data_IF_403137898303
#
_entry.id   IF_403137898303
#
_cell.length_a   1.000
_cell.length_b   1.000
_cell.length_c   1.000
_cell.angle_alpha   90.00
_cell.angle_beta   90.00
_cell.angle_gamma   90.00
#
_symmetry.space_group_name_H-M   'P 1'
#
loop_
_entity.id
_entity.type
_entity.pdbx_description
1 polymer ?
#
# COMPACT_ATOMS: atom_id res chain seq x y z
N UNK A 1 21.70 -19.23 -10.25
CA UNK A 1 20.07 -18.57 -9.80
C UNK A 1 20.44 -17.42 -8.69
N UNK A 2 19.93 -16.68 -7.96
CA UNK A 2 20.15 -15.55 -7.83
C UNK A 2 19.96 -15.95 -6.22
N UNK A 3 20.41 -15.79 -5.09
CA UNK A 3 19.47 -16.47 -3.50
C UNK A 3 18.21 -14.85 -3.59
N UNK A 4 18.10 -15.90 -2.26
CA UNK A 4 16.47 -14.35 -1.94
C UNK A 4 17.56 -13.22 -1.35
N UNK A 5 17.99 -13.15 -0.74
CA UNK A 5 18.90 -11.84 -0.40
C UNK A 5 19.83 -11.07 -1.38
N UNK A 6 19.41 -11.61 -3.05
CA UNK A 6 19.88 -10.45 -3.89
C UNK A 6 18.50 -10.36 -4.40
N UNK A 7 18.01 -11.36 -4.82
CA UNK A 7 16.21 -11.24 -5.23
C UNK A 7 15.42 -10.22 -4.41
N UNK A 8 15.73 -10.04 -3.16
CA UNK A 8 14.74 -9.00 -2.04
C UNK A 8 15.45 -7.61 -2.15
N UNK A 9 16.45 -7.59 -3.20
CA UNK A 9 17.55 -6.04 -2.60
C UNK A 9 17.13 -5.32 -4.43
N UNK A 10 16.31 -6.31 -5.04
CA UNK A 10 15.72 -5.58 -6.67
C UNK A 10 14.67 -4.17 -6.12
N UNK A 11 15.03 -3.47 -6.98
CA UNK A 11 14.33 -2.26 -7.10
C UNK A 11 13.39 -2.21 -8.11
N UNK A 12 11.97 -2.07 -7.72
CA UNK A 12 10.83 -2.27 -8.53
C UNK A 12 10.05 -0.91 -8.20
N UNK A 13 10.59 0.15 -7.81
CA UNK A 13 10.07 1.17 -7.32
C UNK A 13 9.19 2.36 -8.75
N UNK A 14 10.00 1.92 -9.51
CA UNK A 14 9.50 2.62 -10.77
C UNK A 14 8.21 2.15 -10.91
N UNK A 15 7.59 0.95 -10.85
CA UNK A 15 6.69 0.01 -11.57
C UNK A 15 5.17 0.29 -10.32
N UNK A 16 5.44 0.71 -9.34
CA UNK A 16 4.57 0.55 -8.45
C UNK A 16 3.69 1.70 -8.69
N UNK A 17 2.26 1.50 -8.92
CA UNK A 17 0.94 2.02 -8.49
C UNK A 17 0.30 1.97 -7.64
N UNK A 18 0.09 3.20 -7.38
CA UNK A 18 -0.77 3.41 -5.63
C UNK A 18 -2.56 3.23 -6.59
N UNK A 19 -3.15 2.39 -5.60
CA UNK A 19 -4.58 2.41 -6.02
C UNK A 19 -5.16 2.61 -4.22
N UNK A 20 -6.17 3.12 -4.06
CA UNK A 20 -7.21 3.34 -2.79
C UNK A 20 -5.87 3.43 -1.47
N UNK A 21 -4.82 4.07 -1.41
CA UNK A 21 -3.90 4.29 -0.42
C UNK A 21 -2.71 3.37 -0.85
N UNK A 22 -2.68 1.89 -1.13
CA UNK A 22 -2.04 1.01 -1.46
C UNK A 22 -1.23 0.51 -2.00
N UNK A 23 0.24 0.22 -2.27
CA UNK A 23 0.88 0.51 -3.19
C UNK A 23 0.94 -1.41 -3.93
N UNK A 24 0.77 -1.40 -4.98
CA UNK A 24 0.79 -2.46 -5.96
C UNK A 24 1.90 -2.59 -7.03
N UNK A 25 2.81 -3.35 -6.77
CA UNK A 25 3.18 -3.73 -8.24
C UNK A 25 2.36 -4.53 -9.27
N UNK A 26 2.27 -3.74 -10.27
CA UNK A 26 1.53 -4.02 -11.24
C UNK A 26 2.52 -5.96 -11.91
N UNK A 27 1.24 -6.73 -12.14
CA UNK A 27 1.25 -8.27 -12.44
C UNK A 27 2.38 -8.11 -13.77
N UNK A 28 2.15 -7.45 -14.80
CA UNK A 28 3.24 -7.28 -15.86
C UNK A 28 4.83 -7.02 -15.34
N UNK A 29 4.80 -6.06 -14.40
CA UNK A 29 6.06 -6.43 -13.97
C UNK A 29 6.90 -7.14 -13.28
N UNK A 30 6.54 -7.44 -12.25
CA UNK A 30 6.26 -8.50 -11.46
C UNK A 30 6.70 -10.22 -12.19
N UNK A 31 6.38 -10.50 -13.54
CA UNK A 31 6.42 -11.69 -14.06
C UNK A 31 7.73 -11.32 -14.95
N UNK A 32 7.70 -9.69 -15.29
CA UNK A 32 9.06 -9.63 -16.21
C UNK A 32 10.08 -9.77 -15.41
N UNK A 33 10.41 -9.15 -14.03
CA UNK A 33 11.48 -9.70 -13.17
C UNK A 33 11.67 -10.89 -12.75
N UNK A 34 10.51 -11.64 -12.40
CA UNK A 34 10.57 -12.94 -12.39
C UNK A 34 11.33 -13.81 -13.65
N UNK A 35 10.63 -13.68 -14.89
CA UNK A 35 11.77 -14.39 -15.77
C UNK A 35 12.94 -13.45 -16.72
N UNK A 36 13.13 -12.67 -16.26
CA UNK A 36 14.78 -12.37 -16.13
C UNK A 36 15.43 -12.48 -15.24
N UNK A 37 15.00 -13.06 -14.36
CA UNK A 37 15.88 -14.00 -13.02
C UNK A 37 15.73 -15.42 -12.91
N UNK A 38 14.76 -15.84 -13.23
CA UNK A 38 14.76 -16.97 -13.75
C UNK A 38 13.59 -17.28 -15.29
N UNK A 39 14.05 -17.94 -16.06
CA UNK A 39 13.26 -18.25 -17.36
C UNK A 39 13.04 -19.37 -17.67
N UNK A 40 13.12 -20.23 -16.42
CA UNK A 40 12.01 -21.22 -16.75
C UNK A 40 11.12 -21.69 -15.24
N UNK A 41 10.85 -20.23 -14.75
CA UNK A 41 9.51 -20.27 -14.13
C UNK A 41 8.81 -20.33 -15.20
N UNK A 42 7.33 -21.17 -14.33
CA UNK A 42 5.76 -21.24 -14.52
C UNK A 42 4.90 -21.68 -13.37
N UNK A 43 3.42 -21.20 -13.89
CA UNK A 43 3.36 -21.33 -12.92
C UNK A 43 1.54 -21.47 -13.49
N UNK A 44 0.63 -22.05 -12.43
CA UNK A 44 -0.84 -22.63 -12.98
C UNK A 44 -2.07 -21.85 -11.85
N UNK A 45 -3.10 -21.81 -11.99
CA UNK A 45 -4.25 -21.87 -10.97
C UNK A 45 -4.96 -22.93 -10.95
N UNK A 46 -5.10 -23.66 -9.46
CA UNK A 46 -5.66 -24.35 -8.95
C UNK A 46 -7.77 -23.86 -9.20
N UNK A 47 -8.19 -24.76 -9.46
CA UNK A 47 -10.12 -24.47 -8.95
C UNK A 47 -9.91 -23.75 -7.60
N UNK A 48 -10.61 -22.37 -7.81
CA UNK A 48 -11.38 -21.46 -6.60
C UNK A 48 -11.77 -22.72 -5.55
N UNK A 49 -11.64 -21.83 -4.31
CA UNK A 49 -12.23 -22.62 -3.45
C UNK A 49 -13.33 -21.37 -3.04
N UNK A 50 -14.57 -22.19 -2.80
CA UNK A 50 -15.97 -21.95 -2.07
C UNK A 50 -15.97 -21.42 -0.76
N UNK A 51 -16.19 -20.49 0.04
CA UNK A 51 -16.55 -20.46 1.11
C UNK A 51 -17.79 -19.66 1.67
N UNK A 52 -19.24 -20.53 1.43
CA UNK A 52 -20.46 -19.59 1.00
C UNK A 52 -20.55 -18.95 -0.12
N UNK A 53 -20.78 -17.30 0.17
CA UNK A 53 -20.93 -16.62 -0.84
C UNK A 53 -19.60 -16.15 -1.77
N UNK A 54 -18.40 -16.37 -0.57
CA UNK A 54 -16.81 -15.40 -1.31
C UNK A 54 -16.22 -16.84 -1.98
N UNK A 55 -15.02 -16.20 -3.06
CA UNK A 55 -14.31 -17.14 -3.03
C UNK A 55 -12.87 -16.97 -3.35
N UNK A 56 -11.75 -18.00 -3.04
CA UNK A 56 -10.37 -17.82 -2.60
C UNK A 56 -9.48 -18.56 -3.89
N UNK A 57 -9.29 -17.93 -4.34
CA UNK A 57 -8.09 -17.95 -6.00
C UNK A 57 -6.84 -18.69 -5.39
N UNK A 58 -6.24 -19.39 -5.89
CA UNK A 58 -4.99 -20.06 -5.90
C UNK A 58 -3.84 -20.18 -6.79
N UNK A 59 -3.09 -20.13 -6.46
CA UNK A 59 -1.99 -20.31 -7.54
C UNK A 59 -0.54 -20.95 -6.90
N UNK A 60 0.03 -22.03 -7.80
CA UNK A 60 1.04 -22.30 -7.89
C UNK A 60 2.56 -21.52 -8.45
N UNK A 61 3.27 -21.08 -8.32
CA UNK A 61 4.09 -20.29 -8.56
C UNK A 61 5.71 -21.75 -8.47
N UNK A 62 6.07 -21.87 -9.67
CA UNK A 62 7.70 -22.57 -9.69
C UNK A 62 8.64 -21.89 -10.44
N UNK A 63 9.60 -21.81 -9.30
CA UNK A 63 11.01 -20.76 -9.92
C UNK A 63 11.87 -20.84 -8.55
N UNK A 64 13.49 -20.83 -9.41
CA UNK A 64 14.17 -20.35 -8.53
C UNK A 64 14.62 -22.58 -7.51
N UNK A 65 13.88 -23.60 -8.38
CA UNK A 65 14.13 -24.81 -8.02
C UNK A 65 13.13 -25.31 -7.20
N UNK A 66 11.93 -23.98 -6.44
CA UNK A 66 11.02 -24.40 -5.63
C UNK A 66 9.76 -23.77 -5.78
N UNK A 67 8.43 -24.81 -5.50
CA UNK A 67 7.20 -24.16 -5.11
C UNK A 67 6.54 -23.31 -4.40
N UNK A 68 6.03 -22.27 -5.15
CA UNK A 68 5.12 -21.73 -3.59
C UNK A 68 3.36 -21.82 -4.03
N UNK A 69 2.75 -22.16 -3.33
CA UNK A 69 1.29 -22.36 -3.18
C UNK A 69 0.89 -21.49 -2.38
N UNK A 70 -0.06 -19.82 -3.32
CA UNK A 70 -0.26 -19.06 -3.02
C UNK A 70 -1.69 -18.86 -2.38
N UNK A 71 -2.55 -18.35 -2.12
CA UNK A 71 -3.61 -18.17 -2.09
C UNK A 71 -4.50 -16.76 -1.66
N UNK A 72 -5.49 -16.70 -2.08
CA UNK A 72 -6.62 -14.72 -1.85
C UNK A 72 -7.59 -14.60 -2.43
N UNK A 73 -8.54 -14.15 -1.02
CA UNK A 73 -9.64 -14.06 -1.16
C UNK A 73 -9.56 -12.81 -2.31
N UNK A 74 -11.11 -13.29 -3.44
CA UNK A 74 -11.43 -12.34 -3.80
C UNK A 74 -11.96 -11.01 -2.93
N UNK A 75 -11.34 -10.11 -2.85
CA UNK A 75 -11.83 -8.62 -2.15
C UNK A 75 -11.81 -7.44 -2.74
N UNK A 76 -12.43 -6.54 -2.14
CA UNK A 76 -12.73 -5.41 -2.83
C UNK A 76 -11.54 -4.16 -2.31
N UNK A 77 -11.83 -2.89 -2.34
CA UNK A 77 -11.12 -2.01 -2.73
C UNK A 77 -10.48 -1.35 -0.56
N UNK A 78 -11.49 -2.23 -0.06
CA UNK A 78 -10.93 -2.20 1.51
C UNK A 78 -10.79 -3.55 2.49
N UNK A 79 -9.77 -4.22 1.58
CA UNK A 79 -10.24 -5.94 1.54
C UNK A 79 -10.88 -6.69 2.52
N UNK A 80 -12.41 -5.85 2.05
CA UNK A 80 -13.61 -7.07 2.25
C UNK A 80 -13.57 -7.92 1.49
N UNK A 81 -13.95 -9.31 1.86
CA UNK A 81 -14.43 -10.34 0.81
C UNK A 81 -15.79 -9.61 0.08
N UNK A 82 -15.38 -10.31 -1.45
CA UNK A 82 -16.47 -9.58 -2.16
C UNK A 82 -17.08 -11.29 -2.44
N UNK A 83 -18.23 -10.95 -2.31
CA UNK A 83 -19.74 -11.91 -2.15
C UNK A 83 -20.36 -11.87 -3.83
N UNK A 84 -20.61 -13.38 -4.51
CA UNK A 84 -20.82 -13.59 -5.64
C UNK A 84 -20.05 -13.15 -6.70
N UNK A 85 -18.71 -12.96 -6.68
CA UNK A 85 -17.63 -12.38 -7.17
C UNK A 85 -17.59 -12.72 -9.19
N UNK A 86 -18.11 -11.52 -9.55
CA UNK A 86 -17.90 -12.15 -11.38
C UNK A 86 -16.55 -12.29 -12.17
N UNK A 87 -16.49 -12.81 -13.17
CA UNK A 87 -15.66 -13.40 -13.66
C UNK A 87 -13.81 -12.17 -13.61
N UNK A 88 -14.58 -11.40 -14.07
CA UNK A 88 -13.05 -10.13 -13.58
C UNK A 88 -12.67 -9.86 -12.76
N UNK A 89 -13.51 -10.13 -11.77
CA UNK A 89 -12.46 -9.83 -10.17
C UNK A 89 -12.01 -10.96 -9.73
N UNK A 90 -12.49 -12.07 -10.31
CA UNK A 90 -11.77 -13.40 -10.09
C UNK A 90 -10.79 -12.96 -10.84
N UNK A 91 -10.64 -12.80 -11.82
CA UNK A 91 -9.02 -12.43 -13.00
C UNK A 91 -8.38 -11.76 -12.29
N UNK A 92 -8.98 -10.44 -11.66
CA UNK A 92 -8.04 -9.48 -10.89
C UNK A 92 -7.28 -10.46 -10.16
N UNK A 93 -8.11 -11.11 -9.07
CA UNK A 93 -7.63 -11.93 -7.65
C UNK A 93 -6.55 -12.88 -8.24
N UNK A 94 -6.55 -13.29 -9.25
CA UNK A 94 -5.54 -14.29 -9.84
C UNK A 94 -4.14 -13.71 -10.04
N UNK A 95 -4.36 -12.79 -10.75
CA UNK A 95 -3.25 -12.00 -11.18
C UNK A 95 -2.35 -11.39 -9.71
N UNK A 96 -3.21 -10.89 -9.01
CA UNK A 96 -2.83 -10.63 -7.84
C UNK A 96 -2.20 -11.70 -6.56
N UNK A 97 -2.89 -12.61 -6.70
CA UNK A 97 -2.30 -14.20 -5.78
C UNK A 97 -0.80 -14.09 -6.51
N UNK A 98 -0.74 -14.43 -8.18
CA UNK A 98 0.16 -15.05 -8.69
C UNK A 98 1.99 -13.68 -8.39
N UNK A 99 1.26 -12.21 -8.12
CA UNK A 99 2.54 -11.16 -7.95
C UNK A 99 2.61 -11.19 -6.49
N UNK A 100 2.04 -11.76 -5.49
CA UNK A 100 2.48 -11.97 -4.18
C UNK A 100 2.95 -12.92 -4.18
N UNK A 101 2.67 -14.68 -4.83
CA UNK A 101 3.28 -15.56 -5.26
C UNK A 101 5.37 -15.28 -5.55
N UNK A 102 5.25 -14.44 -6.52
CA UNK A 102 6.05 -13.55 -6.87
C UNK A 102 7.18 -12.94 -6.13
N UNK A 103 6.53 -12.52 -5.06
CA UNK A 103 6.70 -11.61 -3.99
C UNK A 103 7.19 -12.18 -2.49
N UNK A 104 7.04 -13.79 -2.59
CA UNK A 104 7.53 -14.84 -1.59
C UNK A 104 8.91 -15.00 -1.85
N UNK A 105 9.34 -14.97 -3.40
CA UNK A 105 11.10 -15.02 -3.55
C UNK A 105 11.62 -14.36 -3.14
N UNK A 106 11.40 -12.76 -3.25
CA UNK A 106 11.77 -11.58 -2.54
C UNK A 106 11.40 -11.16 -3.35
N UNK A 107 11.33 -10.69 -5.02
CA UNK A 107 11.14 -9.96 -5.13
C UNK A 107 9.41 -8.98 -5.14
N UNK A 108 9.88 -7.53 -5.27
CA UNK A 108 9.12 -6.52 -4.71
C UNK A 108 8.17 -7.01 -3.65
N UNK A 109 8.85 -7.87 -2.49
CA UNK A 109 8.74 -7.94 -1.34
C UNK A 109 8.09 -6.85 -0.37
N UNK A 110 8.86 -6.45 -0.24
CA UNK A 110 8.64 -4.54 0.63
C UNK A 110 7.54 -4.17 0.37
N UNK A 111 7.18 -4.04 -1.40
CA UNK A 111 5.72 -3.39 -1.02
C UNK A 111 4.70 -3.55 -0.52
N UNK A 112 4.54 -4.79 -0.36
CA UNK A 112 3.59 -5.52 0.69
C UNK A 112 4.18 -5.63 2.24
N UNK A 113 5.14 -4.78 2.20
CA UNK A 113 5.24 -4.81 3.70
C UNK A 113 4.36 -3.86 4.30
N UNK A 114 3.52 -4.39 5.96
CA UNK A 114 2.57 -3.80 6.49
C UNK A 114 1.14 -3.58 5.80
N UNK A 115 1.04 -4.86 4.86
CA UNK A 115 -0.62 -4.85 3.72
C UNK A 115 -1.43 -5.85 4.82
N UNK A 116 -0.42 -6.57 5.60
CA UNK A 116 -1.07 -7.77 6.72
C UNK A 116 -1.43 -7.47 7.90
N UNK A 117 -0.82 -5.67 8.40
CA UNK A 117 -1.15 -5.64 9.79
C UNK A 117 -2.43 -5.79 10.26
N UNK A 118 -2.92 -7.01 11.30
CA UNK A 118 -3.93 -6.60 11.49
C UNK A 118 -5.02 -5.56 12.08
N UNK A 119 -5.84 -5.44 11.69
CA UNK A 119 -6.99 -4.35 12.31
C UNK A 119 -6.95 -4.20 13.36
N UNK A 120 -6.21 -4.28 14.48
CA UNK A 120 -6.62 -4.05 15.37
C UNK A 120 -4.99 -3.55 15.88
N UNK A 121 -4.29 -3.75 15.38
CA UNK A 121 -2.87 -2.91 15.42
C UNK A 121 -3.43 -1.79 15.29
N UNK A 122 -4.12 -0.78 16.90
CA UNK A 122 -4.40 0.66 17.19
C UNK A 122 -2.92 1.06 16.28
N UNK A 123 -3.21 1.86 14.96
CA UNK A 123 -1.95 2.88 14.75
C UNK A 123 -1.30 3.92 16.28
N UNK A 124 -0.29 3.33 15.94
CA UNK A 124 0.46 4.16 17.29
C UNK A 124 0.27 5.67 17.54
N UNK A 125 -0.24 6.00 19.10
CA UNK A 125 -1.17 6.95 18.94
C UNK A 125 -0.56 8.01 18.23
N UNK A 126 -0.54 8.87 17.25
CA UNK A 126 -0.01 10.00 17.01
C UNK A 126 0.10 11.28 17.70
N UNK A 127 1.10 11.59 18.33
CA UNK A 127 1.61 12.72 18.97
C UNK A 127 1.06 13.75 18.54
N UNK A 128 -0.50 13.85 18.41
CA UNK A 128 -1.00 15.29 17.69
C UNK A 128 -0.61 17.08 18.19
N UNK A 129 -0.40 16.55 18.98
CA UNK A 129 0.59 17.92 19.76
C UNK A 129 1.17 18.13 19.26
N UNK A 130 2.18 16.84 19.03
CA UNK A 130 4.37 17.39 18.33
C UNK A 130 3.75 18.07 16.97
N UNK A 131 2.34 17.76 16.12
CA UNK A 131 2.13 17.70 15.05
C UNK A 131 1.38 19.28 15.09
N UNK A 132 0.53 19.71 15.83
CA UNK A 132 -0.01 21.02 15.76
C UNK A 132 0.70 22.30 16.15
N UNK A 133 2.10 21.96 16.94
CA UNK A 133 2.80 23.02 17.73
C UNK A 133 3.86 23.78 16.64
N UNK A 134 3.89 23.06 15.60
CA UNK A 134 4.70 23.64 14.66
C UNK A 134 3.57 24.71 13.33
N UNK A 135 2.58 24.03 13.09
CA UNK A 135 1.75 24.30 12.53
C UNK A 135 1.16 26.24 13.24
N UNK A 136 0.91 26.00 14.70
CA UNK A 136 -0.22 27.20 15.36
C UNK A 136 1.16 28.32 15.31
N UNK A 137 2.68 28.11 15.21
CA UNK A 137 3.48 28.54 15.46
C UNK A 137 4.38 29.31 14.41
N UNK A 138 3.72 29.16 13.31
CA UNK A 138 4.39 29.53 12.01
C UNK A 138 4.54 30.94 11.57
N UNK A 139 5.68 31.19 11.06
CA UNK A 139 5.90 32.67 11.13
C UNK A 139 5.46 33.12 10.13
N UNK A 140 4.91 32.75 8.81
CA UNK A 140 4.67 33.13 7.39
C UNK A 140 3.54 31.95 6.54
N UNK A 141 3.63 32.07 5.56
CA UNK A 141 2.53 31.31 4.70
C UNK A 141 2.88 29.88 4.31
N UNK A 142 4.50 30.34 3.88
CA UNK A 142 5.49 29.04 3.69
C UNK A 142 5.97 28.43 4.06
N UNK A 143 6.46 28.75 5.44
CA UNK A 143 6.24 27.54 6.98
C UNK A 143 5.37 27.02 6.83
N UNK A 144 4.64 27.92 7.18
CA UNK A 144 2.73 26.80 7.77
C UNK A 144 2.66 26.39 6.36
N UNK A 145 2.79 25.87 5.11
CA UNK A 145 2.63 25.25 4.40
C UNK A 145 3.27 24.00 4.30
N UNK A 146 4.75 24.26 4.69
CA UNK A 146 5.87 23.04 4.86
C UNK A 146 5.19 22.31 6.29
N UNK A 147 5.18 23.17 7.24
CA UNK A 147 4.51 22.14 7.91
C UNK A 147 2.96 21.30 8.33
N UNK A 148 2.65 21.86 7.45
CA UNK A 148 1.23 21.04 7.54
C UNK A 148 1.29 19.95 6.20
N UNK A 149 2.19 19.88 5.61
CA UNK A 149 2.53 18.81 4.36
C UNK A 149 2.85 17.93 5.52
N UNK A 150 4.25 18.29 5.97
CA UNK A 150 4.57 17.20 7.16
C UNK A 150 3.95 16.45 7.93
N UNK A 151 2.93 17.34 8.86
CA UNK A 151 1.98 16.86 9.70
C UNK A 151 0.92 15.61 8.94
N UNK A 152 0.37 16.24 7.51
CA UNK A 152 -0.54 15.15 6.47
C UNK A 152 0.24 14.17 6.44
N UNK A 153 1.29 14.39 6.31
CA UNK A 153 2.26 13.14 5.69
C UNK A 153 2.19 12.22 6.90
N UNK A 154 2.57 12.33 8.13
CA UNK A 154 2.89 12.10 9.34
C UNK A 154 1.61 11.38 10.19
N UNK A 155 0.28 11.96 9.84
CA UNK A 155 -1.06 11.52 10.14
C UNK A 155 -1.63 10.45 9.44
N UNK A 156 -0.96 10.48 8.36
CA UNK A 156 -1.21 9.33 6.84
C UNK A 156 -3.12 9.14 7.16
N UNK A 157 -3.80 7.93 7.70
CA UNK A 157 -5.02 8.10 6.60
C UNK A 157 -6.08 8.46 7.83
N UNK A 158 -5.23 8.61 9.10
CA UNK A 158 -6.70 9.09 10.50
C UNK A 158 -7.00 10.07 10.35
N UNK A 159 -8.46 10.01 9.86
CA UNK A 159 -9.44 10.72 9.22
C UNK A 159 -9.21 12.11 10.99
N UNK A 160 -9.26 12.00 11.61
CA UNK A 160 -9.99 12.60 13.01
C UNK A 160 -8.41 13.53 13.23
N UNK A 161 -7.30 13.30 13.17
CA UNK A 161 -6.20 14.15 12.53
C UNK A 161 -6.15 14.72 12.06
N UNK A 162 -6.03 14.70 10.58
CA UNK A 162 -6.81 15.25 9.11
C UNK A 162 -7.25 16.73 9.83
N UNK A 163 -8.63 16.05 10.46
CA UNK A 163 -9.64 17.72 11.07
C UNK A 163 -9.13 18.39 11.59
N UNK A 164 -8.55 17.66 12.35
CA UNK A 164 -7.63 19.03 13.49
C UNK A 164 -6.75 19.55 12.98
N UNK A 165 -5.87 19.21 11.98
CA UNK A 165 -4.51 19.86 11.54
C UNK A 165 -4.97 20.64 10.46
N UNK A 166 -6.22 20.52 9.62
CA UNK A 166 -7.13 21.58 8.74
C UNK A 166 -7.72 22.54 9.43
N UNK A 167 -8.32 22.69 10.58
CA UNK A 167 -8.70 23.41 10.87
C UNK A 167 -7.38 24.10 12.03
N UNK A 168 -6.52 24.16 12.80
CA UNK A 168 -5.00 24.39 12.76
C UNK A 168 -4.28 25.38 11.73
N UNK A 169 -4.16 24.12 10.79
CA UNK A 169 -3.84 25.35 9.42
C UNK A 169 -4.75 26.66 8.95
N UNK A 170 -5.97 26.62 8.71
CA UNK A 170 -7.13 27.09 8.86
C UNK A 170 -6.99 28.49 9.54
N UNK A 171 -6.75 28.26 10.73
CA UNK A 171 -6.84 29.02 11.97
C UNK A 171 -5.71 30.06 11.67
N UNK A 172 -4.81 29.32 11.95
CA UNK A 172 -3.15 29.90 11.67
C UNK A 172 -2.75 31.02 10.26
N UNK A 173 -3.46 30.40 9.15
CA UNK A 173 -3.88 31.22 8.20
C UNK A 173 -4.60 33.04 8.26
N UNK A 174 -5.67 32.51 8.71
CA UNK A 174 -6.12 33.65 9.24
C UNK A 174 -5.92 34.69 10.17
N UNK A 175 -4.82 34.58 11.02
CA UNK A 175 -4.29 35.06 11.79
C UNK A 175 -3.23 35.84 10.64
N UNK A 176 -2.16 35.20 10.19
CA UNK A 176 -0.93 35.80 9.16
C UNK A 176 -1.74 36.55 8.01
N UNK A 177 -2.93 36.28 7.83
CA UNK A 177 -3.46 37.35 7.01
C UNK A 177 -4.11 38.74 7.64
N UNK A 178 -4.61 38.49 8.49
CA UNK A 178 -5.29 39.57 9.19
C UNK A 178 -3.69 40.44 9.57
N UNK A 179 -2.58 39.74 10.24
CA UNK A 179 -1.41 40.52 10.38
C UNK A 179 -1.17 41.38 9.12
N UNK A 180 -0.88 40.49 7.98
CA UNK A 180 -0.70 41.40 7.14
C UNK A 180 -1.38 42.55 6.94
N UNK A 181 -2.52 42.62 6.68
CA UNK A 181 -3.60 43.70 6.39
C UNK A 181 -3.41 44.90 7.61
N UNK A 182 -2.88 44.53 8.40
CA UNK A 182 -3.35 45.75 9.66
C UNK A 182 -1.48 46.56 9.55
N UNK A 183 -0.73 46.38 8.70
CA UNK A 183 0.84 47.39 8.55
C UNK A 183 0.51 47.72 7.51
#
# INVERSE_FOLDING_TARGET
>A
MKPYSELRKLNVNEHIEKKGGLNYLSWAWAVDYLLQEDSTSWWEFDEPLHFGETVMVRCKLHAFGKTIQMHLPVMDNRNNAVKNPDARKISDAMMRCLTKAIACFGIGLYVYAGEDLPSDAEPEPIDLDALLVPIQQAADMDTLKRHYIGAVKAAGNNSDALKVLESAKDSRKAELMGAANAS
#
